data_IF_046274108970
#
_entry.id   IF_046274108970
#
_cell.length_a   1.000
_cell.length_b   1.000
_cell.length_c   1.000
_cell.angle_alpha   90.00
_cell.angle_beta   90.00
_cell.angle_gamma   90.00
#
_symmetry.space_group_name_H-M   'P 1'
#
loop_
_entity.id
_entity.type
_entity.pdbx_description
1 polymer ?
#
# COMPACT_ATOMS: atom_id res chain seq x y z
N UNK A 1 32.38 34.34 -24.76
CA UNK A 1 33.99 33.97 -26.03
C UNK A 1 33.90 32.81 -27.16
N UNK A 2 32.82 31.86 -26.68
CA UNK A 2 32.23 30.84 -27.91
C UNK A 2 31.36 31.67 -29.50
N UNK A 3 30.91 32.63 -29.09
CA UNK A 3 29.58 33.12 -29.66
C UNK A 3 30.51 33.94 -30.84
N UNK A 4 31.55 34.94 -30.20
CA UNK A 4 32.26 35.85 -30.80
C UNK A 4 33.32 34.70 -31.70
N UNK A 5 33.78 33.93 -31.25
CA UNK A 5 34.68 33.12 -31.73
C UNK A 5 33.95 32.50 -33.22
N UNK A 6 32.58 31.77 -32.99
CA UNK A 6 32.05 31.18 -34.58
C UNK A 6 31.90 32.70 -35.20
N UNK A 7 31.43 33.91 -34.78
CA UNK A 7 30.92 35.00 -35.65
C UNK A 7 32.43 35.47 -36.56
N UNK A 8 33.68 35.30 -35.91
CA UNK A 8 34.59 36.00 -36.28
C UNK A 8 35.20 34.90 -37.34
N UNK A 9 34.99 33.21 -37.15
CA UNK A 9 35.09 32.26 -38.07
C UNK A 9 34.51 32.11 -39.49
N UNK A 10 32.59 32.66 -39.27
CA UNK A 10 32.05 32.86 -40.28
C UNK A 10 32.61 33.72 -41.00
N UNK A 11 32.77 34.56 -40.39
CA UNK A 11 33.46 35.79 -41.23
C UNK A 11 34.97 35.51 -42.06
N UNK A 12 35.46 35.18 -41.70
CA UNK A 12 37.02 34.70 -42.34
C UNK A 12 36.69 33.78 -43.16
N UNK A 13 35.37 32.91 -42.95
CA UNK A 13 35.44 31.63 -44.39
C UNK A 13 34.48 32.06 -45.46
N UNK A 14 33.45 32.81 -44.89
CA UNK A 14 32.41 33.62 -45.95
C UNK A 14 32.65 34.58 -46.76
N UNK A 15 33.48 35.48 -46.36
CA UNK A 15 34.09 36.25 -46.87
C UNK A 15 32.52 37.81 -47.44
N UNK A 16 31.91 37.71 -46.13
CA UNK A 16 30.67 38.13 -46.52
C UNK A 16 30.71 39.56 -45.42
N UNK A 17 30.22 40.40 -46.06
CA UNK A 17 30.18 41.56 -44.96
C UNK A 17 28.94 41.09 -43.60
N UNK A 18 29.60 41.71 -42.32
CA UNK A 18 28.78 41.77 -41.50
C UNK A 18 27.31 42.33 -41.63
N UNK A 19 26.25 41.58 -41.64
CA UNK A 19 24.78 42.24 -41.20
C UNK A 19 24.57 42.38 -39.73
N UNK A 20 23.98 43.49 -39.18
CA UNK A 20 23.46 42.94 -37.87
C UNK A 20 22.46 42.37 -37.19
N UNK A 21 21.28 42.22 -38.59
CA UNK A 21 21.01 41.03 -38.52
C UNK A 21 21.11 39.97 -38.13
N UNK A 22 22.38 39.32 -39.09
CA UNK A 22 22.96 37.51 -39.00
C UNK A 22 23.61 37.53 -37.71
N UNK A 23 23.94 38.44 -37.03
CA UNK A 23 24.41 38.44 -35.87
C UNK A 23 23.75 38.23 -34.44
N UNK A 24 22.71 39.07 -34.69
CA UNK A 24 21.19 38.93 -33.69
C UNK A 24 20.80 37.39 -34.05
N UNK A 25 20.32 36.68 -35.41
CA UNK A 25 19.82 36.07 -35.41
C UNK A 25 20.50 34.21 -35.07
N UNK A 26 22.07 34.74 -35.23
CA UNK A 26 22.55 33.33 -34.65
C UNK A 26 23.08 33.29 -33.30
N UNK A 27 23.35 34.73 -32.58
CA UNK A 27 23.08 34.86 -30.87
C UNK A 27 22.12 33.77 -30.46
N UNK A 28 20.72 34.60 -31.12
CA UNK A 28 19.54 33.78 -31.17
C UNK A 28 19.38 32.36 -30.75
N UNK A 29 19.93 31.79 -31.60
CA UNK A 29 19.99 30.35 -31.92
C UNK A 29 21.18 29.60 -31.37
N UNK A 30 22.15 30.58 -30.67
CA UNK A 30 23.30 29.72 -30.12
C UNK A 30 22.47 29.64 -28.71
N UNK A 31 21.76 30.67 -28.02
CA UNK A 31 21.27 30.84 -26.97
C UNK A 31 20.01 29.68 -26.32
N UNK A 32 19.33 29.77 -27.82
CA UNK A 32 18.81 28.30 -27.53
C UNK A 32 18.89 26.82 -28.04
N UNK A 33 20.37 26.70 -28.47
CA UNK A 33 20.95 25.63 -28.52
C UNK A 33 21.50 25.12 -27.02
N UNK A 34 22.14 26.18 -26.65
CA UNK A 34 23.08 26.28 -25.35
C UNK A 34 22.39 25.90 -24.17
N UNK A 35 20.89 26.55 -24.42
CA UNK A 35 19.81 26.22 -23.10
C UNK A 35 19.77 24.99 -23.28
N UNK A 36 18.90 24.19 -24.72
CA UNK A 36 18.49 22.92 -24.50
C UNK A 36 19.84 21.96 -24.45
N UNK A 37 20.83 22.11 -25.04
CA UNK A 37 21.93 20.97 -24.85
C UNK A 37 22.56 21.42 -23.23
N UNK A 38 22.94 21.95 -22.85
CA UNK A 38 23.69 22.89 -21.22
C UNK A 38 22.34 22.23 -19.90
N UNK A 39 20.85 22.31 -20.28
CA UNK A 39 19.96 22.44 -19.46
C UNK A 39 19.16 21.55 -19.36
N UNK A 40 18.40 22.09 -20.42
CA UNK A 40 17.83 20.77 -20.83
C UNK A 40 17.64 19.19 -20.90
N UNK A 41 18.63 18.98 -21.88
CA UNK A 41 19.58 17.56 -22.09
C UNK A 41 19.71 17.32 -20.53
N UNK A 42 21.28 17.66 -20.06
CA UNK A 42 21.62 17.17 -18.83
C UNK A 42 20.25 16.58 -18.02
N UNK A 43 19.40 17.63 -17.69
CA UNK A 43 17.76 17.41 -16.80
C UNK A 43 17.39 16.28 -17.39
N UNK A 44 17.16 16.16 -18.40
CA UNK A 44 16.80 14.77 -19.07
C UNK A 44 17.67 13.61 -18.86
N UNK A 45 18.45 13.47 -19.25
CA UNK A 45 19.42 12.58 -18.44
C UNK A 45 19.23 12.08 -17.08
N UNK A 46 19.22 13.30 -16.12
CA UNK A 46 18.65 13.06 -14.88
C UNK A 46 17.62 12.52 -14.01
N UNK A 47 16.85 13.09 -14.83
CA UNK A 47 14.87 12.57 -15.11
C UNK A 47 15.36 11.33 -14.71
N UNK A 48 15.35 10.85 -16.19
CA UNK A 48 14.99 9.83 -17.07
C UNK A 48 16.16 8.46 -16.11
N UNK A 49 16.51 8.81 -15.43
CA UNK A 49 17.30 7.76 -14.44
C UNK A 49 16.63 7.64 -13.20
N UNK A 50 16.73 8.81 -12.53
CA UNK A 50 15.22 8.80 -11.58
C UNK A 50 14.26 8.18 -11.60
N UNK A 51 13.46 8.64 -12.80
CA UNK A 51 12.00 7.80 -13.23
C UNK A 51 12.58 5.96 -13.82
N UNK A 52 13.63 5.82 -13.87
CA UNK A 52 13.64 4.16 -14.45
C UNK A 52 14.17 3.32 -12.89
N UNK A 53 14.69 3.82 -12.14
CA UNK A 53 14.61 4.11 -10.73
C UNK A 53 13.77 3.74 -9.88
N UNK A 54 12.91 4.67 -10.08
CA UNK A 54 11.08 4.18 -9.19
C UNK A 54 10.28 3.47 -10.09
N UNK A 55 10.34 3.30 -11.23
CA UNK A 55 9.49 2.76 -12.30
C UNK A 55 10.08 0.76 -11.49
N UNK A 56 11.66 1.00 -11.60
CA UNK A 56 12.04 -0.93 -10.94
C UNK A 56 11.30 -1.17 -9.70
N UNK A 57 11.38 -0.03 -8.86
CA UNK A 57 11.33 -0.27 -7.29
C UNK A 57 9.28 -0.66 -7.69
N UNK A 58 8.94 0.36 -8.47
CA UNK A 58 6.99 -0.44 -8.37
C UNK A 58 6.82 -1.31 -9.33
N UNK A 59 7.63 -1.47 -10.28
CA UNK A 59 7.64 -3.25 -11.13
C UNK A 59 8.01 -4.11 -9.64
N UNK A 60 9.01 -4.16 -9.20
CA UNK A 60 9.11 -4.93 -8.21
C UNK A 60 8.12 -5.25 -7.20
N UNK A 61 7.19 -4.25 -6.91
CA UNK A 61 6.44 -4.19 -5.77
C UNK A 61 5.14 -5.10 -6.34
N UNK A 62 4.53 -4.06 -7.82
CA UNK A 62 3.73 -5.22 -8.29
C UNK A 62 3.81 -6.46 -8.84
N UNK A 63 5.15 -7.09 -8.86
CA UNK A 63 5.41 -8.59 -8.90
C UNK A 63 5.40 -9.28 -8.24
N UNK A 64 5.56 -8.51 -6.98
CA UNK A 64 5.74 -9.83 -5.71
C UNK A 64 4.14 -10.83 -5.46
N UNK A 65 4.45 -11.56 -4.95
CA UNK A 65 3.81 -12.90 -4.74
C UNK A 65 3.11 -12.45 -3.71
N UNK A 66 1.52 -12.40 -3.89
CA UNK A 66 0.29 -12.27 -2.81
C UNK A 66 0.33 -13.33 -2.36
N UNK A 67 0.28 -13.28 -1.20
CA UNK A 67 -0.16 -15.02 -0.19
C UNK A 67 -1.34 -15.10 -1.00
N UNK A 68 -1.22 -16.62 -1.24
CA UNK A 68 -2.31 -17.72 -2.00
C UNK A 68 -3.13 -18.32 -0.63
N UNK A 69 -4.71 -17.38 -1.13
CA UNK A 69 -5.37 -17.73 -0.17
C UNK A 69 -5.86 -19.21 -0.40
N UNK A 70 -5.97 -19.59 0.53
CA UNK A 70 -6.72 -21.29 0.32
C UNK A 70 -8.44 -20.91 -0.06
N UNK A 71 -8.73 -22.30 -1.06
CA UNK A 71 -9.75 -21.86 -1.43
C UNK A 71 -10.49 -22.75 -0.06
N UNK A 72 -11.93 -21.62 0.18
CA UNK A 72 -12.89 -22.24 1.07
C UNK A 72 -13.57 -23.23 1.06
N UNK A 73 -13.13 -24.39 1.53
CA UNK A 73 -13.83 -25.94 0.47
C UNK A 73 -14.89 -25.85 1.68
N UNK A 74 -15.89 -26.02 1.10
CA UNK A 74 -17.80 -25.68 1.39
C UNK A 74 -17.76 -27.47 1.82
N UNK A 75 -17.31 -28.58 1.81
CA UNK A 75 -17.40 -29.77 2.27
C UNK A 75 -18.21 -29.69 3.51
N UNK A 76 -19.57 -30.33 3.94
CA UNK A 76 -20.14 -30.46 4.91
C UNK A 76 -19.69 -31.69 5.86
N UNK A 77 -19.15 -31.09 6.66
CA UNK A 77 -18.73 -31.66 8.22
C UNK A 77 -18.53 -31.10 9.37
N UNK A 78 -18.64 -31.31 10.07
CA UNK A 78 -17.68 -30.33 11.41
C UNK A 78 -16.16 -30.70 11.70
N UNK A 79 -15.58 -30.21 12.15
CA UNK A 79 -15.65 -29.02 12.91
C UNK A 79 -15.53 -27.41 11.94
N UNK A 80 -16.27 -26.31 12.15
CA UNK A 80 -16.14 -25.18 11.44
C UNK A 80 -14.64 -23.86 11.51
N UNK A 81 -13.80 -24.63 12.82
CA UNK A 81 -12.61 -24.19 12.27
C UNK A 81 -11.52 -25.44 12.45
N UNK A 82 -10.63 -26.11 11.52
CA UNK A 82 -9.68 -27.05 12.03
C UNK A 82 -8.42 -26.49 10.98
N UNK A 83 -7.64 -26.68 12.27
CA UNK A 83 -6.15 -26.29 12.15
C UNK A 83 -5.18 -27.45 12.04
N UNK A 84 -4.35 -28.17 11.37
CA UNK A 84 -4.23 -29.89 11.50
C UNK A 84 -2.32 -29.20 11.26
N UNK A 85 -1.36 -29.48 12.19
CA UNK A 85 0.06 -29.55 11.78
C UNK A 85 0.53 -27.84 11.11
N UNK A 86 0.19 -26.91 11.71
CA UNK A 86 0.47 -25.79 11.35
C UNK A 86 1.70 -25.17 11.54
N UNK A 87 2.90 -24.69 10.77
CA UNK A 87 3.78 -24.26 10.66
C UNK A 87 3.53 -22.77 9.74
N UNK A 88 3.76 -21.81 10.93
CA UNK A 88 3.58 -20.23 9.72
C UNK A 88 5.43 -19.42 10.38
N UNK A 89 5.29 -18.51 9.02
CA UNK A 89 6.59 -17.70 9.67
C UNK A 89 6.25 -15.98 8.89
N UNK A 90 6.68 -15.40 9.74
CA UNK A 90 6.53 -13.96 9.71
C UNK A 90 7.17 -13.41 8.16
N UNK A 91 8.04 -14.00 7.55
CA UNK A 91 9.48 -13.38 6.62
C UNK A 91 9.33 -14.27 5.95
N UNK A 92 9.45 -14.68 4.59
CA UNK A 92 10.15 -15.30 3.75
C UNK A 92 11.70 -15.82 3.90
N UNK A 93 12.03 -14.72 4.42
CA UNK A 93 13.69 -14.91 4.58
C UNK A 93 13.99 -15.14 6.06
N UNK A 94 12.68 -15.33 6.96
CA UNK A 94 13.35 -15.35 8.11
C UNK A 94 13.49 -17.06 8.18
N UNK A 95 14.23 -18.06 8.37
CA UNK A 95 14.44 -19.20 8.79
C UNK A 95 13.71 -19.51 10.09
N UNK A 96 12.95 -18.57 10.87
CA UNK A 96 12.81 -18.95 12.32
C UNK A 96 11.51 -19.39 12.43
N UNK A 97 10.91 -20.55 12.45
CA UNK A 97 9.40 -19.99 12.41
C UNK A 97 8.74 -19.83 13.96
N UNK A 98 7.75 -19.20 13.69
CA UNK A 98 7.41 -18.82 15.10
C UNK A 98 5.86 -19.22 15.60
N UNK A 99 5.14 -20.67 14.57
CA UNK A 99 4.16 -21.33 14.99
C UNK A 99 4.78 -22.69 14.44
N UNK A 100 4.72 -23.60 15.17
CA UNK A 100 5.25 -24.81 15.09
C UNK A 100 4.49 -25.57 15.41
N UNK A 101 3.62 -26.89 14.47
CA UNK A 101 2.98 -27.89 14.93
C UNK A 101 1.97 -27.27 15.64
N UNK A 102 1.26 -26.34 15.16
CA UNK A 102 -0.22 -25.68 15.93
C UNK A 102 -1.56 -26.82 15.56
N UNK A 103 -2.30 -27.47 16.59
CA UNK A 103 -3.88 -27.83 16.39
C UNK A 103 -4.62 -27.63 17.37
N UNK A 104 -5.80 -27.15 16.43
CA UNK A 104 -6.68 -26.82 16.74
C UNK A 104 -8.17 -27.41 15.88
N UNK A 105 -9.17 -27.27 17.04
CA UNK A 105 -10.55 -27.58 16.39
C UNK A 105 -11.33 -26.89 16.89
N UNK A 106 -12.22 -26.02 16.23
CA UNK A 106 -13.55 -25.55 16.87
C UNK A 106 -15.08 -25.94 16.45
N UNK A 107 -15.87 -25.87 17.12
CA UNK A 107 -17.30 -26.33 16.45
C UNK A 107 -18.10 -24.93 16.50
N UNK A 108 -19.37 -25.40 16.12
CA UNK A 108 -20.29 -24.06 15.94
C UNK A 108 -20.82 -23.88 17.80
N UNK A 109 -20.82 -22.51 17.68
CA UNK A 109 -21.12 -22.27 18.86
C UNK A 109 -19.61 -22.21 20.09
N UNK A 110 -18.97 -22.38 20.02
CA UNK A 110 -17.63 -22.71 20.90
C UNK A 110 -17.35 -21.23 20.95
N UNK A 111 -16.65 -20.56 22.35
CA UNK A 111 -15.96 -20.10 22.93
C UNK A 111 -14.66 -19.98 23.16
N UNK A 112 -13.66 -20.02 22.09
CA UNK A 112 -12.55 -20.25 22.88
C UNK A 112 -11.37 -19.58 22.93
N UNK A 113 -10.89 -19.58 24.43
CA UNK A 113 -10.11 -18.34 24.70
C UNK A 113 -8.39 -19.19 24.65
N UNK A 114 -7.65 -18.20 23.78
CA UNK A 114 -5.90 -18.56 23.53
C UNK A 114 -5.11 -17.04 24.27
N UNK A 115 -4.57 -18.57 25.44
CA UNK A 115 -3.51 -17.61 26.40
C UNK A 115 -2.46 -18.11 26.20
N UNK A 116 -1.56 -17.33 26.64
CA UNK A 116 0.16 -17.99 27.31
C UNK A 116 1.18 -16.15 27.03
N UNK A 117 2.23 -16.52 27.30
CA UNK A 117 3.42 -15.50 27.43
C UNK A 117 3.20 -14.66 26.38
N UNK A 118 3.97 -13.43 26.71
CA UNK A 118 4.43 -12.38 25.63
C UNK A 118 5.64 -13.21 24.94
N UNK A 119 4.87 -12.76 23.51
CA UNK A 119 5.94 -13.75 22.02
C UNK A 119 5.72 -15.20 21.83
N UNK A 120 4.53 -15.67 22.59
CA UNK A 120 3.90 -16.97 22.18
C UNK A 120 3.70 -17.36 20.83
N UNK A 121 3.62 -16.31 20.05
CA UNK A 121 2.94 -16.30 18.91
C UNK A 121 1.07 -16.12 18.82
N UNK A 122 0.70 -16.01 19.68
CA UNK A 122 -1.27 -15.87 19.66
C UNK A 122 -1.11 -15.07 18.58
N UNK A 123 -0.90 -13.68 18.88
CA UNK A 123 -1.17 -12.95 17.42
C UNK A 123 -0.76 -13.17 16.21
N UNK A 124 0.63 -13.70 15.85
CA UNK A 124 0.87 -14.61 15.13
C UNK A 124 -0.21 -15.87 14.45
N UNK A 125 -0.40 -16.62 15.20
CA UNK A 125 -1.70 -17.80 14.95
C UNK A 125 -3.20 -17.18 14.48
N UNK A 126 -3.32 -16.05 15.19
CA UNK A 126 -5.01 -15.32 14.52
C UNK A 126 -4.49 -14.89 13.05
N UNK A 127 -3.14 -14.02 12.86
CA UNK A 127 -3.59 -13.56 11.67
C UNK A 127 -3.00 -14.70 10.85
N UNK A 128 -2.29 -15.90 10.69
CA UNK A 128 -2.17 -17.16 9.91
C UNK A 128 -3.92 -17.86 9.75
N UNK A 129 -4.51 -17.75 10.74
CA UNK A 129 -5.86 -18.24 10.32
C UNK A 129 -6.74 -17.07 8.87
N UNK A 130 -6.24 -15.54 9.46
CA UNK A 130 -6.86 -14.85 8.41
C UNK A 130 -6.22 -14.85 6.52
N UNK A 131 -5.06 -15.63 7.08
CA UNK A 131 -3.90 -16.09 5.94
C UNK A 131 -2.92 -14.54 5.58
N UNK A 132 -2.77 -13.83 6.49
CA UNK A 132 -1.87 -12.74 6.24
C UNK A 132 -0.64 -12.89 6.81
N UNK A 133 0.08 -14.05 7.52
CA UNK A 133 0.96 -14.91 7.64
C UNK A 133 1.40 -15.57 6.50
N UNK A 134 2.79 -15.89 5.96
CA UNK A 134 2.97 -17.58 4.95
C UNK A 134 2.70 -18.30 6.01
N UNK A 135 1.94 -19.52 5.59
CA UNK A 135 2.03 -20.97 5.82
C UNK A 135 2.81 -21.33 5.13
N UNK A 136 3.71 -21.98 5.64
CA UNK A 136 4.65 -22.93 5.31
C UNK A 136 4.56 -24.53 5.40
N UNK A 137 3.71 -24.78 6.41
CA UNK A 137 2.96 -26.31 6.07
C UNK A 137 1.86 -26.43 7.25
N UNK A 138 0.81 -27.33 6.76
CA UNK A 138 -0.18 -27.73 7.47
C UNK A 138 -1.55 -27.13 7.00
N UNK A 139 -2.69 -27.65 7.19
CA UNK A 139 -4.11 -26.91 6.93
C UNK A 139 -4.89 -26.20 7.69
N UNK A 140 -5.45 -25.46 7.19
CA UNK A 140 -6.31 -24.45 7.72
C UNK A 140 -7.89 -24.56 7.03
N UNK A 141 -8.64 -24.77 7.51
CA UNK A 141 -10.21 -25.29 6.90
C UNK A 141 -11.15 -24.10 8.24
N UNK A 142 -11.72 -23.51 7.07
CA UNK A 142 -12.47 -22.42 8.25
C UNK A 142 -13.90 -22.30 7.16
N UNK A 143 -15.10 -22.87 7.67
CA UNK A 143 -16.14 -22.29 6.99
C UNK A 143 -17.15 -21.25 7.54
N UNK A 144 -17.62 -20.46 6.60
CA UNK A 144 -18.27 -19.26 6.55
C UNK A 144 -17.51 -18.03 6.58
N UNK A 145 -17.64 -16.94 7.09
CA UNK A 145 -17.11 -15.14 7.10
C UNK A 145 -16.56 -15.12 8.22
N UNK A 146 -15.14 -14.85 8.08
CA UNK A 146 -14.63 -14.77 9.18
C UNK A 146 -14.40 -13.20 9.46
N UNK A 147 -14.71 -12.61 10.95
CA UNK A 147 -14.16 -11.33 11.05
C UNK A 147 -12.95 -11.16 12.13
N UNK A 148 -11.93 -10.38 12.22
CA UNK A 148 -11.03 -10.12 12.83
C UNK A 148 -10.85 -8.54 13.40
N UNK A 149 -10.52 -8.36 14.91
CA UNK A 149 -10.52 -7.55 15.63
C UNK A 149 -9.05 -7.23 16.09
N UNK A 150 -8.63 -6.41 15.65
CA UNK A 150 -6.69 -5.80 16.17
C UNK A 150 -6.62 -5.64 17.33
N UNK A 151 -5.76 -5.61 17.66
CA UNK A 151 -5.24 -5.32 19.40
C UNK A 151 -5.03 -4.12 19.36
N UNK A 152 -4.56 -3.26 17.77
CA UNK A 152 -4.59 -1.76 17.97
C UNK A 152 -5.60 -1.65 16.60
N UNK A 153 -7.30 -0.81 17.17
CA UNK A 153 -8.13 -0.12 15.58
C UNK A 153 -7.09 0.43 14.68
N UNK A 154 -7.12 0.67 13.40
CA UNK A 154 -7.41 1.23 12.39
C UNK A 154 -8.39 1.81 12.55
N UNK A 155 -8.61 3.60 12.90
CA UNK A 155 -9.58 4.83 12.38
C UNK A 155 -9.19 5.59 11.45
N UNK A 156 -10.28 5.35 10.55
CA UNK A 156 -10.05 6.42 9.07
C UNK A 156 -10.02 7.88 9.75
N UNK A 157 -9.35 8.42 8.86
CA UNK A 157 -9.31 9.96 8.58
C UNK A 157 -10.89 10.54 8.27
N UNK A 158 -12.61 10.11 8.95
CA UNK A 158 -13.72 10.16 8.02
C UNK A 158 -14.57 10.41 9.13
N UNK A 159 -15.72 10.65 9.20
CA UNK A 159 -16.49 11.04 10.17
C UNK A 159 -16.91 9.20 10.85
N UNK A 160 -17.36 9.19 12.12
CA UNK A 160 -17.40 8.41 13.01
C UNK A 160 -18.49 7.69 12.28
N UNK A 161 -19.67 7.64 11.68
CA UNK A 161 -20.47 7.27 10.87
C UNK A 161 -20.02 6.33 9.66
N UNK A 162 -18.74 6.84 9.04
CA UNK A 162 -17.95 6.31 7.99
C UNK A 162 -16.87 5.12 8.84
N UNK A 163 -16.09 5.50 9.66
CA UNK A 163 -15.50 4.21 10.33
C UNK A 163 -16.06 3.06 10.48
N UNK A 164 -17.61 3.43 11.22
CA UNK A 164 -18.98 2.17 11.75
C UNK A 164 -19.12 1.76 10.57
N UNK A 165 -19.70 2.22 9.44
CA UNK A 165 -20.11 1.22 8.22
C UNK A 165 -19.54 0.61 7.14
N UNK A 166 -18.11 0.66 7.24
CA UNK A 166 -16.64 0.88 6.40
C UNK A 166 -17.24 0.23 5.14
N UNK A 167 -17.88 1.20 4.23
CA UNK A 167 -18.21 1.43 2.93
C UNK A 167 -19.37 0.86 3.02
N UNK A 168 -20.27 0.31 4.17
CA UNK A 168 -21.68 -0.77 3.88
C UNK A 168 -22.87 0.03 3.45
N UNK A 169 -23.93 0.04 3.01
CA UNK A 169 -24.77 1.24 2.82
C UNK A 169 -25.41 0.96 4.16
N UNK A 170 -26.14 2.51 4.26
CA UNK A 170 -26.53 2.94 5.50
C UNK A 170 -27.53 2.31 5.50
N UNK A 171 -27.62 1.85 6.75
CA UNK A 171 -29.23 1.25 7.49
C UNK A 171 -29.59 1.77 8.95
N UNK A 172 -30.19 2.78 8.73
CA UNK A 172 -30.31 3.49 10.10
C UNK A 172 -31.42 2.91 11.19
N UNK A 173 -32.00 1.37 10.80
CA UNK A 173 -32.72 1.07 12.43
C UNK A 173 -30.97 -0.07 12.82
N UNK A 174 -30.55 -0.83 11.90
CA UNK A 174 -29.36 -1.42 11.81
C UNK A 174 -28.56 -0.80 12.82
N UNK A 175 -27.90 0.68 12.08
CA UNK A 175 -26.71 1.79 13.26
C UNK A 175 -27.51 2.05 14.18
N UNK A 176 -28.37 2.64 14.55
CA UNK A 176 -28.91 2.71 15.60
C UNK A 176 -28.87 1.51 16.54
N UNK A 177 -29.44 0.30 16.30
CA UNK A 177 -29.10 -1.20 17.47
C UNK A 177 -27.54 -1.41 17.48
N UNK A 178 -26.21 -1.36 16.47
CA UNK A 178 -25.14 -1.19 16.97
C UNK A 178 -24.92 -0.01 18.13
N UNK A 179 -24.96 1.27 17.87
CA UNK A 179 -25.10 2.38 18.61
C UNK A 179 -25.15 2.04 19.77
N UNK A 180 -26.59 1.38 20.28
CA UNK A 180 -27.12 0.96 21.61
C UNK A 180 -26.29 -0.26 22.15
N UNK A 181 -26.24 -1.17 21.51
CA UNK A 181 -25.48 -2.49 21.79
C UNK A 181 -24.17 -1.88 22.46
N UNK A 182 -23.21 -1.49 21.33
CA UNK A 182 -21.94 -0.46 21.75
C UNK A 182 -21.83 0.73 22.57
N UNK A 183 -22.99 0.79 23.51
CA UNK A 183 -22.46 1.91 24.43
C UNK A 183 -22.08 3.33 23.88
N UNK A 184 -22.66 3.86 22.48
CA UNK A 184 -21.67 5.05 21.77
C UNK A 184 -22.48 5.82 21.72
N UNK A 185 -23.62 5.90 22.35
CA UNK A 185 -25.12 7.28 22.56
C UNK A 185 -23.50 8.36 22.93
N UNK A 186 -23.34 8.22 24.20
CA UNK A 186 -23.01 9.77 24.70
C UNK A 186 -21.74 10.46 23.92
N UNK A 187 -20.72 9.54 23.23
CA UNK A 187 -19.61 9.68 21.66
C UNK A 187 -20.36 10.49 20.81
N UNK A 188 -21.59 10.15 20.26
CA UNK A 188 -22.40 10.00 19.45
C UNK A 188 -23.00 11.90 18.86
N UNK A 189 -23.18 12.17 20.36
CA UNK A 189 -23.55 13.67 19.95
C UNK A 189 -22.56 14.46 20.51
N UNK A 190 -21.30 14.41 20.74
CA UNK A 190 -20.27 15.22 21.14
C UNK A 190 -19.30 15.29 19.69
N UNK A 191 -18.89 14.04 19.17
CA UNK A 191 -18.24 14.37 18.20
C UNK A 191 -18.69 14.75 16.43
N UNK A 192 -20.11 14.18 16.75
CA UNK A 192 -20.78 14.00 15.42
C UNK A 192 -21.03 15.21 15.15
N UNK A 193 -21.86 16.29 16.06
CA UNK A 193 -22.40 17.11 15.59
C UNK A 193 -20.92 18.39 15.14
N UNK A 194 -19.68 18.56 15.43
CA UNK A 194 -18.40 18.92 14.80
C UNK A 194 -18.65 18.78 13.16
N UNK A 195 -18.50 17.05 12.78
CA UNK A 195 -18.07 16.95 11.87
C UNK A 195 -19.22 16.84 10.41
N UNK A 196 -20.72 16.76 10.87
CA UNK A 196 -21.65 17.62 10.33
C UNK A 196 -21.73 18.95 9.70
N UNK A 197 -21.22 19.63 10.36
CA UNK A 197 -21.14 21.64 10.59
C UNK A 197 -20.01 21.62 9.06
N UNK A 198 -19.21 20.89 8.65
CA UNK A 198 -18.09 21.08 8.44
C UNK A 198 -18.06 20.76 6.81
N UNK A 199 -19.17 20.35 5.93
CA UNK A 199 -19.52 19.83 4.52
C UNK A 199 -20.86 20.55 3.93
#
# INVERSE_FOLDING_TARGET
MITFISVTCFVLFAGRPLTPSLIVISMSFYLRISSAVGFYFFKAIIMSISGRVSLKRIEKFLMEKNLKKSNIFFENDNPMVKVSSMFARWSRNDNSFYLKNFNMEAKIGDLIAIIGPVGSGKSSFLLSLIEEIEKVSGDIDIKGSVFYVPQEPWIFTASLKQNILFGKVYDKKKFNEIIKVCCLEEVSDSQILNSLKNI
#
